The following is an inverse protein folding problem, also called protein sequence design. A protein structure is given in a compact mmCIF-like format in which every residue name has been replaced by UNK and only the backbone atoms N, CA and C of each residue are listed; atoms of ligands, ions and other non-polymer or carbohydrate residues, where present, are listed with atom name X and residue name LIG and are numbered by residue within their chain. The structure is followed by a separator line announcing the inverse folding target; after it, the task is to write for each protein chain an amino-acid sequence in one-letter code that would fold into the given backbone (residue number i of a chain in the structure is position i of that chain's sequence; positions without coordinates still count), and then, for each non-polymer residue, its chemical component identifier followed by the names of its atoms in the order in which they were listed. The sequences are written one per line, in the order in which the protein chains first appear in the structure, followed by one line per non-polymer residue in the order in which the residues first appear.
data_IF_556740641778
#
_entry.id   IF_556740641778
#
_cell.length_a   1.000
_cell.length_b   1.000
_cell.length_c   1.000
_cell.angle_alpha   90.00
_cell.angle_beta   90.00
_cell.angle_gamma   90.00
#
_symmetry.space_group_name_H-M   'P 1'
#
loop_
_entity.id
_entity.type
_entity.pdbx_description
1 polymer ?
#
# COMPACT_ATOMS: atom_id res chain seq x y z
N UNK A 1 2.70 -5.71 -7.58
CA UNK A 1 1.36 -5.59 -6.29
C UNK A 1 2.42 -4.84 -5.55
N UNK A 2 1.59 -3.65 -4.49
CA UNK A 2 2.26 -3.14 -3.85
C UNK A 2 2.94 -3.83 -2.60
N UNK A 3 2.52 -5.22 -2.25
CA UNK A 3 2.78 -5.99 -0.81
C UNK A 3 4.56 -5.93 -0.97
N UNK A 4 4.84 -6.30 -1.92
CA UNK A 4 6.72 -6.47 -1.76
C UNK A 4 7.15 -5.25 -1.41
N UNK A 5 6.54 -3.80 -1.85
CA UNK A 5 7.01 -2.42 -1.67
C UNK A 5 6.88 -2.29 0.31
N UNK A 6 6.15 -2.81 0.34
CA UNK A 6 5.63 -2.96 2.19
C UNK A 6 6.37 -3.79 2.98
N UNK A 7 6.78 -5.25 2.60
CA UNK A 7 7.56 -6.01 2.99
C UNK A 7 8.88 -5.15 3.19
N UNK A 8 9.47 -4.70 2.28
CA UNK A 8 10.57 -3.95 1.97
C UNK A 8 10.65 -2.96 2.78
N UNK A 9 9.61 -2.29 3.22
CA UNK A 9 9.81 -1.09 4.15
C UNK A 9 9.95 -1.74 5.55
N UNK A 10 9.20 -2.22 5.47
CA UNK A 10 9.01 -2.91 7.21
C UNK A 10 10.21 -3.56 7.38
N UNK A 11 11.14 -4.19 6.74
CA UNK A 11 12.38 -4.93 6.81
C UNK A 11 13.21 -3.55 7.35
N UNK A 12 13.27 -3.09 6.05
CA UNK A 12 14.42 -1.73 6.46
C UNK A 12 14.36 -0.81 8.03
N UNK A 13 12.58 -0.87 8.31
CA UNK A 13 12.08 0.49 9.34
C UNK A 13 13.18 -0.89 10.54
N UNK A 14 12.82 -2.12 11.00
CA UNK A 14 13.06 -2.85 11.46
C UNK A 14 14.66 -2.96 11.64
N UNK A 15 15.20 -3.01 10.50
CA UNK A 15 16.86 -3.37 10.62
C UNK A 15 17.27 -2.10 10.83
N UNK A 16 16.64 -0.96 11.11
CA UNK A 16 16.85 0.35 11.39
C UNK A 16 16.82 0.49 12.61
N UNK A 17 16.17 0.04 13.40
CA UNK A 17 15.35 -0.05 15.00
C UNK A 17 14.46 0.83 14.84
N UNK A 18 13.72 1.14 14.26
CA UNK A 18 12.63 2.10 13.85
C UNK A 18 11.44 1.37 14.06
N UNK A 19 10.70 -0.04 13.73
CA UNK A 19 9.81 -0.47 13.76
C UNK A 19 9.72 -1.83 14.56
N UNK A 20 9.34 -1.98 15.98
CA UNK A 20 9.07 -3.33 16.24
C UNK A 20 8.13 -4.25 16.35
N UNK A 21 8.05 -5.67 15.99
CA UNK A 21 6.92 -6.37 15.83
C UNK A 21 6.37 -6.07 14.53
N UNK A 22 7.12 -6.10 13.01
CA UNK A 22 6.28 -6.45 12.14
C UNK A 22 6.10 -7.28 11.03
N UNK A 23 6.39 -8.50 12.28
CA UNK A 23 6.78 -9.73 11.57
C UNK A 23 5.07 -10.66 10.95
N UNK A 24 4.23 -10.05 11.80
CA UNK A 24 2.51 -10.21 11.68
C UNK A 24 2.02 -9.95 10.39
N UNK A 25 2.63 -8.58 10.32
CA UNK A 25 2.33 -7.58 8.85
C UNK A 25 2.65 -7.84 7.92
N UNK A 26 4.11 -8.45 7.83
CA UNK A 26 4.98 -9.04 6.72
C UNK A 26 3.95 -10.05 6.00
N UNK A 27 3.49 -10.76 7.48
CA UNK A 27 3.40 -12.12 6.78
C UNK A 27 2.06 -12.67 5.91
N UNK A 28 1.26 -11.48 6.40
CA UNK A 28 -0.28 -10.81 5.45
C UNK A 28 0.17 -10.37 4.56
N UNK A 29 1.00 -9.74 4.44
CA UNK A 29 1.60 -8.93 3.06
C UNK A 29 2.11 -9.77 2.07
N UNK A 30 2.84 -11.20 2.36
CA UNK A 30 3.51 -11.88 1.70
C UNK A 30 2.24 -12.93 1.36
N UNK A 31 1.58 -13.43 2.34
CA UNK A 31 0.69 -14.04 1.74
C UNK A 31 -0.06 -13.27 0.37
N UNK A 32 -0.68 -11.85 0.81
CA UNK A 32 -1.46 -10.79 -0.39
C UNK A 32 -0.58 -10.94 -1.48
N UNK A 33 1.06 -10.86 -1.37
CA UNK A 33 1.69 -10.63 -2.96
C UNK A 33 1.57 -12.20 -3.66
N UNK A 34 1.74 -13.13 -2.88
CA UNK A 34 1.41 -14.83 -3.21
C UNK A 34 0.07 -14.78 -3.51
N UNK A 35 -1.16 -14.48 -3.50
CA UNK A 35 -2.20 -14.47 -3.97
C UNK A 35 -2.31 -13.50 -4.77
N UNK A 36 -1.82 -12.67 -5.14
CA UNK A 36 -1.48 -11.49 -6.66
C UNK A 36 -0.61 -12.13 -7.64
N UNK A 37 0.29 -12.89 -7.09
CA UNK A 37 1.06 -13.52 -7.93
C UNK A 37 0.49 -15.00 -9.01
N UNK A 38 -0.71 -15.70 -8.37
CA UNK A 38 -1.71 -16.37 -8.52
C UNK A 38 -2.45 -15.87 -9.03
N UNK A 39 -3.25 -14.85 -9.54
CA UNK A 39 -4.04 -13.81 -10.50
C UNK A 39 -3.32 -13.36 -11.18
N UNK A 40 -1.65 -12.98 -11.62
CA UNK A 40 -1.05 -13.16 -12.74
C UNK A 40 -0.75 -14.07 -13.09
N UNK A 41 -0.95 -15.20 -12.77
CA UNK A 41 -0.26 -16.23 -13.44
C UNK A 41 -2.08 -17.31 -14.20
N UNK A 42 -2.91 -16.74 -13.64
CA UNK A 42 -4.38 -17.02 -14.43
C UNK A 42 -4.55 -16.41 -15.29
N UNK A 43 -4.26 -14.67 -15.24
CA UNK A 43 -4.01 -14.18 -16.79
C UNK A 43 -3.25 -14.59 -17.54
N UNK A 44 -2.12 -15.14 -17.53
CA UNK A 44 -0.71 -15.59 -18.04
C UNK A 44 -1.56 -17.07 -18.95
N UNK A 45 -2.43 -17.87 -18.16
CA UNK A 45 -2.67 -18.68 -18.71
C UNK A 45 -3.87 -19.07 -19.51
N UNK A 46 -4.53 -17.52 -19.09
CA UNK A 46 -5.61 -17.21 -20.49
C UNK A 46 -5.12 -16.51 -21.40
N UNK A 47 -3.97 -16.08 -21.58
CA UNK A 47 -3.14 -15.45 -22.73
C UNK A 47 -2.83 -14.17 -22.89
N UNK A 48 -2.88 -13.25 -21.55
CA UNK A 48 -2.69 -11.94 -21.04
C UNK A 48 -1.03 -11.63 -21.02
N UNK A 49 -0.16 -12.76 -21.37
CA UNK A 49 1.09 -12.30 -21.70
C UNK A 49 1.59 -12.48 -22.98
N UNK A 50 0.32 -12.61 -23.65
CA UNK A 50 0.85 -13.57 -25.52
C UNK A 50 1.86 -11.97 -26.36
N UNK A 51 1.22 -10.80 -26.35
CA UNK A 51 1.30 -9.92 -26.98
C UNK A 51 2.82 -9.14 -25.86
N UNK A 52 3.88 -9.06 -26.69
CA UNK A 52 5.28 -8.17 -26.13
C UNK A 52 5.39 -6.63 -25.32
N UNK A 53 4.03 -6.06 -26.40
CA UNK A 53 3.78 -4.90 -25.74
C UNK A 53 3.23 -4.84 -24.20
N UNK A 54 2.34 -5.71 -23.95
CA UNK A 54 1.40 -5.92 -22.45
C UNK A 54 2.95 -6.30 -21.65
N UNK A 55 3.59 -7.00 -21.73
CA UNK A 55 4.99 -7.68 -21.36
C UNK A 55 5.43 -6.27 -21.05
N UNK A 56 6.16 -5.95 -21.95
CA UNK A 56 7.04 -3.98 -21.70
C UNK A 56 6.26 -3.81 -20.62
N UNK A 57 5.04 -3.40 -21.43
CA UNK A 57 4.24 -2.11 -20.20
C UNK A 57 4.15 -2.90 -18.86
N UNK A 58 3.18 -4.21 -18.50
CA UNK A 58 4.06 -4.45 -17.50
C UNK A 58 4.79 -4.46 -16.25
N UNK A 59 5.92 -4.54 -16.84
CA UNK A 59 7.02 -4.82 -16.19
C UNK A 59 7.72 -3.44 -15.90
N UNK A 60 7.66 -2.56 -17.05
CA UNK A 60 8.33 -0.92 -16.64
C UNK A 60 7.33 -0.44 -15.55
N UNK A 61 6.04 -0.54 -15.70
CA UNK A 61 4.78 -0.22 -14.80
C UNK A 61 5.06 -0.92 -13.40
N UNK A 62 5.62 -2.18 -13.19
CA UNK A 62 5.82 -2.67 -11.83
C UNK A 62 7.03 -1.98 -11.04
N UNK A 63 8.25 -1.53 -11.88
CA UNK A 63 9.08 -1.25 -11.15
C UNK A 63 8.97 -0.12 -11.03
N UNK A 64 7.78 1.06 -11.73
CA UNK A 64 7.58 2.32 -11.36
C UNK A 64 6.86 2.57 -10.52
N UNK A 65 5.89 1.50 -9.87
CA UNK A 65 4.92 1.72 -9.21
C UNK A 65 5.40 1.18 -8.25
N UNK A 66 6.45 0.28 -7.72
CA UNK A 66 7.42 0.01 -7.14
C UNK A 66 7.59 1.58 -5.88
N UNK A 67 8.43 2.17 -7.23
CA UNK A 67 8.96 3.19 -6.10
C UNK A 67 8.56 4.56 -6.19
N UNK A 68 6.95 4.51 -6.75
CA UNK A 68 6.23 5.23 -6.26
C UNK A 68 5.71 4.55 -4.71
N UNK A 69 5.34 3.45 -4.11
CA UNK A 69 4.58 3.25 -2.99
C UNK A 69 5.81 3.38 -1.80
N UNK A 70 7.85 2.85 -2.47
CA UNK A 70 8.74 3.10 -1.58
C UNK A 70 8.41 5.00 -1.27
N UNK A 71 8.34 5.71 -2.04
CA UNK A 71 8.02 7.20 -2.01
C UNK A 71 6.86 7.65 -0.70
N UNK A 72 6.01 6.97 -1.51
CA UNK A 72 4.52 7.06 -0.31
C UNK A 72 4.97 6.84 1.21
N UNK A 73 5.06 5.53 1.00
CA UNK A 73 5.50 5.20 2.54
C UNK A 73 6.96 5.52 3.58
N UNK A 74 8.00 6.66 2.79
CA UNK A 74 8.87 7.12 3.42
C UNK A 74 8.30 8.84 3.95
N UNK A 75 7.37 8.82 3.15
CA UNK A 75 6.35 9.72 3.48
C UNK A 75 5.48 9.44 4.55
N UNK A 76 4.57 8.79 4.27
CA UNK A 76 3.72 8.01 5.45
C UNK A 76 3.15 6.81 4.91
N UNK A 77 2.99 5.90 6.01
CA UNK A 77 2.72 4.58 5.80
C UNK A 77 1.50 4.43 5.67
N UNK A 78 0.53 5.47 6.39
CA UNK A 78 -0.69 5.51 5.86
C UNK A 78 -1.08 6.29 4.69
N UNK A 79 -0.49 6.92 4.36
CA UNK A 79 -1.06 7.51 3.38
C UNK A 79 -0.18 5.91 1.70
N UNK A 80 0.60 5.18 1.82
CA UNK A 80 1.08 4.01 0.97
C UNK A 80 -0.72 3.17 1.38
N UNK A 81 -0.54 2.93 2.44
CA UNK A 81 -1.85 2.43 2.66
C UNK A 81 -3.01 2.69 1.83
N UNK A 82 -3.38 4.11 2.14
CA UNK A 82 -5.27 4.28 1.78
C UNK A 82 -4.50 4.85 -0.16
N UNK A 83 -3.71 4.67 -0.43
CA UNK A 83 -3.14 4.67 -2.05
C UNK A 83 -3.09 3.61 -2.34
N UNK A 84 -3.19 2.26 -1.88
CA UNK A 84 -3.44 1.07 -2.14
C UNK A 84 -4.91 0.41 -1.82
N UNK A 85 -5.42 0.70 -0.89
CA UNK A 85 -6.84 0.46 -0.59
C UNK A 85 -7.62 1.10 -1.79
N UNK A 86 -7.57 2.37 -2.57
CA UNK A 86 -7.89 2.99 -3.32
C UNK A 86 -7.82 1.77 -4.67
N UNK A 87 -6.74 1.43 -4.88
CA UNK A 87 -6.44 0.75 -6.01
C UNK A 87 -6.80 -0.75 -5.96
N UNK A 88 -6.79 -1.28 -4.50
CA UNK A 88 -7.51 -2.93 -4.56
C UNK A 88 -8.99 -2.66 -4.56
N UNK A 89 -10.26 -1.09 -4.09
CA UNK A 89 -11.39 -0.86 -4.26
C UNK A 89 -11.61 -0.77 -5.62
N UNK A 90 -10.82 -0.30 -6.64
CA UNK A 90 -11.18 -0.39 -7.73
C UNK A 90 -10.71 -1.54 -8.86
N UNK A 91 -10.15 -2.46 -8.28
CA UNK A 91 -9.91 -3.53 -8.42
C UNK A 91 -10.92 -4.75 -8.21
N UNK A 92 -11.58 -4.78 -7.40
CA UNK A 92 -12.85 -4.89 -6.77
C UNK A 92 -14.31 -4.49 -7.80
N UNK A 93 -14.56 -3.00 -8.00
CA UNK A 93 -15.37 -2.87 -9.04
C UNK A 93 -15.10 -3.73 -10.58
N UNK A 94 -14.36 -3.39 -10.72
CA UNK A 94 -13.55 -3.35 -12.48
C UNK A 94 -14.17 -5.15 -12.45
N UNK A 95 -13.07 -6.23 -11.70
CA UNK A 95 -13.80 -7.34 -11.47
C UNK A 95 -15.47 -8.15 -11.39
N UNK A 96 -16.43 -7.01 -10.51
CA UNK A 96 -17.81 -6.87 -10.27
C UNK A 96 -18.25 -6.52 -11.50
N UNK A 97 -17.64 -5.66 -11.91
CA UNK A 97 -18.21 -5.15 -13.83
C UNK A 97 -17.91 -6.63 -14.68
N UNK A 98 -16.78 -6.88 -14.47
CA UNK A 98 -16.47 -7.93 -15.89
C UNK A 98 -17.12 -9.12 -15.38
N UNK A 99 -17.25 -9.99 -14.48
CA UNK A 99 -18.10 -10.86 -14.35
C UNK A 99 -19.49 -10.79 -14.22
N UNK A 100 -20.10 -9.51 -13.76
CA UNK A 100 -21.67 -9.38 -14.16
C UNK A 100 -21.63 -9.25 -15.63
N UNK A 101 -20.76 -8.29 -16.77
CA UNK A 101 -21.07 -8.15 -18.29
C UNK A 101 -21.13 -9.45 -18.61
N UNK A 102 -20.46 -10.44 -18.02
CA UNK A 102 -19.89 -11.96 -18.73
C UNK A 102 -19.95 -12.85 -18.06
N UNK A 103 -21.44 -12.93 -17.59
CA UNK A 103 -21.44 -14.29 -16.53
C UNK A 103 -22.17 -15.08 -17.34
N UNK A 104 -22.84 -15.21 -18.40
CA UNK A 104 -23.41 -16.35 -19.17
C UNK A 104 -22.09 -17.09 -19.82
N UNK A 105 -21.28 -16.01 -20.37
CA UNK A 105 -20.07 -16.72 -21.52
C UNK A 105 -19.26 -17.18 -20.09
N UNK A 106 -18.23 -16.91 -19.28
CA UNK A 106 -17.77 -17.28 -17.97
C UNK A 106 -18.54 -18.23 -17.67
N UNK A 107 -19.67 -18.89 -17.46
CA UNK A 107 -19.85 -19.86 -16.94
C UNK A 107 -20.17 -21.07 -17.87
N UNK A 108 -19.96 -20.77 -19.60
CA UNK A 108 -19.66 -21.87 -20.39
C UNK A 108 -18.51 -21.94 -20.00
N UNK A 109 -17.37 -21.44 -20.02
CA UNK A 109 -15.62 -21.71 -20.13
C UNK A 109 -15.11 -22.35 -19.24
N UNK A 110 -14.49 -23.30 -19.28
CA UNK A 110 -13.83 -24.14 -18.60
C UNK A 110 -12.78 -23.08 -17.52
N UNK A 111 -12.74 -23.64 -16.49
CA UNK A 111 -11.87 -22.57 -15.07
C UNK A 111 -10.31 -22.88 -15.58
N UNK A 112 -9.92 -22.25 -15.05
CA UNK A 112 -8.43 -22.33 -15.56
C UNK A 112 -7.61 -22.97 -14.95
N UNK A 113 -6.86 -24.38 -15.03
CA UNK A 113 -5.96 -25.39 -14.13
C UNK A 113 -5.26 -25.05 -12.76
N UNK A 114 -4.47 -23.39 -12.88
CA UNK A 114 -3.64 -22.88 -12.34
C UNK A 114 -4.47 -22.11 -10.94
N UNK A 115 -5.85 -21.56 -11.32
CA UNK A 115 -6.77 -21.54 -10.61
C UNK A 115 -7.52 -22.45 -9.65
N UNK A 116 -7.73 -23.52 -10.36
CA UNK A 116 -7.96 -24.94 -9.58
C UNK A 116 -7.11 -24.97 -8.54
N UNK A 117 -6.02 -24.92 -9.21
CA UNK A 117 -4.56 -25.88 -8.22
C UNK A 117 -4.60 -24.53 -7.17
N UNK A 118 -4.36 -23.37 -7.29
CA UNK A 118 -4.64 -22.26 -6.38
C UNK A 118 -5.71 -22.33 -5.07
N UNK A 119 -6.71 -22.31 -5.35
CA UNK A 119 -8.02 -22.16 -4.49
C UNK A 119 -8.31 -23.55 -4.04
N UNK A 120 -7.95 -24.58 -4.65
CA UNK A 120 -8.46 -26.01 -4.32
C UNK A 120 -7.65 -27.06 -4.16
N UNK A 121 -5.98 -26.38 -3.63
CA UNK A 121 -5.06 -27.12 -3.49
C UNK A 121 -5.28 -27.84 -1.99
N UNK A 122 -4.17 -28.69 -2.03
CA UNK A 122 -3.97 -29.21 -0.63
C UNK A 122 -3.43 -28.64 0.69
N UNK A 123 -2.38 -27.27 -0.12
CA UNK A 123 -2.11 -26.15 1.02
C UNK A 123 -2.76 -24.89 0.70
N UNK A 124 -3.58 -24.74 1.92
CA UNK A 124 -4.49 -23.58 1.58
C UNK A 124 -3.74 -22.57 2.58
N UNK A 125 -2.43 -22.39 3.22
CA UNK A 125 -2.22 -21.30 4.18
C UNK A 125 -1.62 -19.75 4.40
N UNK A 126 -0.92 -19.83 2.58
CA UNK A 126 -1.29 -18.24 2.47
C UNK A 126 -2.58 -18.11 1.85
N UNK A 127 -3.36 -18.91 1.18
CA UNK A 127 -4.86 -18.18 0.97
C UNK A 127 -5.42 -18.41 2.56
N UNK A 128 -5.57 -18.72 3.53
CA UNK A 128 -6.45 -18.25 4.88
C UNK A 128 -5.31 -17.11 5.42
N UNK A 129 -4.22 -17.01 4.99
CA UNK A 129 -3.70 -15.93 5.80
C UNK A 129 -3.63 -14.17 5.32
N UNK A 130 -3.78 -14.58 3.80
CA UNK A 130 -4.00 -12.97 3.64
C UNK A 130 -5.68 -12.49 3.88
N UNK A 131 -6.74 -13.27 4.57
CA UNK A 131 -7.84 -13.41 4.89
C UNK A 131 -7.95 -12.05 5.68
N UNK A 132 -8.85 -11.23 6.23
CA UNK A 132 -8.72 -10.16 7.40
C UNK A 132 -9.86 -10.35 8.39
N UNK A 133 -10.91 -10.10 7.17
CA UNK A 133 -12.86 -10.07 7.23
C UNK A 133 -13.56 -11.68 7.87
N UNK A 134 -12.37 -12.48 7.40
CA UNK A 134 -12.92 -13.85 7.49
C UNK A 134 -12.64 -14.54 8.41
N UNK A 135 -12.84 -15.68 9.27
CA UNK A 135 -11.76 -16.47 9.89
C UNK A 135 -11.13 -17.33 9.27
N UNK A 136 -10.06 -17.48 9.18
CA UNK A 136 -8.84 -18.53 8.93
C UNK A 136 -9.87 -19.76 8.81
N UNK A 137 -9.57 -20.31 8.05
CA UNK A 137 -10.21 -21.71 7.29
C UNK A 137 -11.64 -21.68 6.58
N UNK A 138 -12.25 -20.90 6.76
CA UNK A 138 -13.82 -20.09 6.32
C UNK A 138 -13.90 -20.39 5.37
N UNK A 139 -13.48 -19.52 4.78
CA UNK A 139 -13.41 -19.42 3.15
C UNK A 139 -13.16 -20.83 2.55
N UNK A 140 -13.57 -21.01 1.64
CA UNK A 140 -13.14 -22.53 0.80
C UNK A 140 -13.71 -22.23 -0.70
N UNK A 141 -13.20 -21.82 -1.78
CA UNK A 141 -13.89 -21.55 -2.91
C UNK A 141 -13.89 -23.08 -3.85
N UNK A 142 -15.01 -23.01 -4.31
CA UNK A 142 -15.58 -24.02 -5.25
C UNK A 142 -15.12 -23.49 -6.93
N UNK A 143 -14.03 -24.12 -7.69
CA UNK A 143 -13.61 -23.76 -9.03
C UNK A 143 -14.23 -24.67 -9.97
N UNK A 144 -15.76 -24.26 -10.75
CA UNK A 144 -16.31 -25.37 -11.80
C UNK A 144 -16.00 -24.64 -13.00
N UNK A 145 -16.24 -23.43 -13.11
CA UNK A 145 -16.10 -22.63 -14.44
C UNK A 145 -15.20 -21.09 -14.39
N UNK A 146 -14.48 -20.73 -15.20
CA UNK A 146 -14.08 -19.11 -15.23
C UNK A 146 -14.90 -18.25 -14.44
N UNK A 147 -16.27 -18.22 -14.51
CA UNK A 147 -17.04 -17.20 -13.32
C UNK A 147 -16.91 -17.30 -12.26
N UNK A 148 -16.85 -18.58 -11.65
CA UNK A 148 -15.93 -19.08 -10.04
C UNK A 148 -14.88 -18.63 -10.27
N UNK A 149 -13.92 -18.54 -10.91
CA UNK A 149 -12.31 -17.90 -11.05
C UNK A 149 -12.50 -16.28 -10.76
N UNK A 150 -13.19 -16.11 -11.96
CA UNK A 150 -13.10 -14.46 -11.72
C UNK A 150 -13.79 -14.02 -10.23
N UNK A 151 -14.57 -14.36 -10.11
CA UNK A 151 -15.95 -13.81 -8.70
C UNK A 151 -14.90 -14.28 -7.33
N UNK A 152 -13.97 -15.13 -7.22
CA UNK A 152 -12.98 -15.34 -5.93
C UNK A 152 -12.24 -14.41 -6.07
N UNK A 153 -11.31 -13.83 -7.65
CA UNK A 153 -10.42 -13.23 -7.91
C UNK A 153 -11.06 -11.53 -7.42
N UNK A 154 -12.44 -10.79 -7.61
CA UNK A 154 -13.00 -9.97 -6.97
C UNK A 154 -12.85 -10.22 -5.29
N UNK A 155 -13.53 -11.30 -4.74
CA UNK A 155 -13.63 -11.40 -3.71
C UNK A 155 -12.67 -11.31 -2.86
N UNK A 156 -11.27 -11.60 -3.40
CA UNK A 156 -9.82 -11.80 -2.93
C UNK A 156 -9.32 -9.94 -2.71
N UNK A 157 -9.44 -9.51 -3.75
CA UNK A 157 -9.58 -8.22 -3.97
C UNK A 157 -9.64 -7.24 -2.39
N UNK A 158 -11.52 -7.61 -2.10
CA UNK A 158 -11.81 -7.17 -1.00
C UNK A 158 -11.29 -7.69 0.21
N UNK A 159 -10.64 -8.58 0.20
CA UNK A 159 -10.17 -8.81 1.63
C UNK A 159 -8.58 -8.08 1.31
N UNK A 160 -8.43 -8.08 0.54
CA UNK A 160 -7.07 -6.95 0.36
C UNK A 160 -7.45 -5.63 0.71
N UNK A 161 -8.66 -5.04 0.02
CA UNK A 161 -9.43 -3.89 0.60
C UNK A 161 -9.28 -3.82 2.59
N UNK A 162 -9.70 -4.45 2.98
CA UNK A 162 -9.47 -4.65 4.36
C UNK A 162 -8.64 -4.84 5.34
N UNK A 163 -7.84 -5.43 4.57
CA UNK A 163 -6.18 -5.49 5.13
C UNK A 163 -5.44 -4.06 5.01
N UNK A 164 -5.54 -3.47 3.74
CA UNK A 164 -5.17 -1.84 3.64
C UNK A 164 -5.87 -0.64 4.61
N UNK A 165 -7.31 -1.43 4.47
CA UNK A 165 -8.15 -0.27 5.60
C UNK A 165 -7.66 -0.68 7.49
N UNK A 166 -7.49 -1.81 7.77
CA UNK A 166 -6.81 -2.47 8.64
C UNK A 166 -5.72 -2.00 8.99
N UNK A 167 -4.48 -1.99 8.09
CA UNK A 167 -3.05 -1.26 8.05
C UNK A 167 -3.45 0.39 8.63
N UNK A 168 -4.08 0.90 8.30
CA UNK A 168 -4.17 2.50 8.37
C UNK A 168 -4.75 2.83 9.85
N UNK A 169 -4.95 1.97 10.59
CA UNK A 169 -5.46 2.16 12.02
C UNK A 169 -3.76 2.44 12.99
N UNK A 170 -4.01 3.38 13.62
CA UNK A 170 -2.81 4.25 14.17
C UNK A 170 -2.82 3.41 15.52
N UNK A 171 -3.66 2.99 16.50
CA UNK A 171 -4.03 1.89 17.32
C UNK A 171 -3.10 0.65 17.12
N UNK A 172 -2.74 0.12 16.14
CA UNK A 172 -2.18 -0.90 15.29
C UNK A 172 -0.66 -0.79 15.13
N UNK A 173 -0.89 0.40 14.29
CA UNK A 173 0.54 0.48 14.06
C UNK A 173 1.03 1.25 14.90
N UNK A 174 2.10 0.68 15.95
CA UNK A 174 3.30 1.09 16.51
C UNK A 174 4.19 2.47 16.12
N UNK A 175 3.73 3.52 16.04
CA UNK A 175 4.48 4.78 15.34
C UNK A 175 6.11 4.40 16.52
N UNK A 176 6.80 4.20 15.39
CA UNK A 176 8.10 4.93 15.75
C UNK A 176 8.39 5.68 16.75
N UNK A 177 8.95 6.79 17.84
CA UNK A 177 9.33 7.62 18.11
C UNK A 177 10.34 8.64 17.61
N UNK A 178 10.77 7.87 15.98
CA UNK A 178 11.20 8.65 14.83
C UNK A 178 10.81 8.85 13.51
N UNK A 179 9.41 8.18 13.36
CA UNK A 179 8.73 8.41 12.29
C UNK A 179 8.04 9.90 12.21
N UNK A 180 7.53 10.78 13.05
CA UNK A 180 7.26 12.05 13.64
C UNK A 180 8.97 12.96 12.96
N UNK A 181 9.72 12.43 13.08
CA UNK A 181 11.13 13.13 12.81
C UNK A 181 11.53 13.13 11.43
N UNK A 182 11.08 11.55 10.75
CA UNK A 182 11.24 11.79 9.51
C UNK A 182 10.59 12.73 8.45
N UNK A 183 9.30 12.02 9.20
CA UNK A 183 8.10 12.75 8.48
C UNK A 183 8.06 15.02 8.60
N UNK A 184 8.76 15.09 9.58
CA UNK A 184 8.88 16.77 9.83
C UNK A 184 10.34 16.62 8.69
N UNK A 185 11.14 16.14 8.82
CA UNK A 185 12.51 16.29 7.85
C UNK A 185 11.98 16.02 6.30
N UNK A 186 11.35 15.44 6.07
CA UNK A 186 10.99 15.27 4.70
C UNK A 186 9.89 16.62 4.48
N UNK A 187 9.33 17.15 5.36
CA UNK A 187 8.08 18.32 5.26
C UNK A 187 9.37 19.13 5.26
N UNK A 188 10.51 19.60 6.07
CA UNK A 188 11.54 20.71 6.05
C UNK A 188 12.22 21.31 4.88
N UNK A 189 12.59 19.59 4.02
CA UNK A 189 13.34 19.66 2.68
C UNK A 189 12.30 20.27 1.84
N UNK A 190 11.11 19.56 2.36
CA UNK A 190 9.95 20.14 0.74
C UNK A 190 9.65 22.16 1.39
N UNK A 191 10.27 22.53 2.43
CA UNK A 191 9.72 24.09 3.00
C UNK A 191 11.19 24.41 2.75
N UNK A 192 12.40 23.89 2.83
CA UNK A 192 13.67 24.04 2.09
C UNK A 192 13.45 24.50 0.72
N UNK A 193 13.14 23.61 -0.34
CA UNK A 193 12.62 23.33 -1.58
C UNK A 193 12.08 24.50 -2.05
N UNK A 194 10.94 24.77 -1.21
CA UNK A 194 10.02 26.47 -1.49
C UNK A 194 10.96 27.10 -1.28
N UNK A 195 11.95 27.74 -0.20
CA UNK A 195 13.05 28.70 -0.30
C UNK A 195 13.98 28.69 -1.38
N UNK A 196 14.45 28.01 -1.86
CA UNK A 196 15.53 27.97 -2.89
C UNK A 196 15.33 27.36 -4.69
N UNK A 197 13.65 27.25 -4.89
CA UNK A 197 13.31 26.55 -6.41
C UNK A 197 11.51 27.83 -6.31
N UNK A 198 11.15 27.92 -5.48
CA UNK A 198 10.48 29.14 -6.09
C UNK A 198 9.11 29.40 -6.75
N UNK A 199 8.27 27.88 -6.94
CA UNK A 199 7.09 28.18 -8.05
C UNK A 199 5.74 28.16 -7.06
N UNK A 200 5.00 28.40 -7.51
CA UNK A 200 3.32 28.94 -6.79
C UNK A 200 2.92 28.04 -6.71
N UNK A 201 3.02 26.66 -7.98
CA UNK A 201 2.54 25.43 -7.81
C UNK A 201 2.95 24.71 -6.47
N UNK A 202 3.71 24.81 -6.05
CA UNK A 202 5.08 23.88 -5.05
C UNK A 202 4.28 24.52 -3.64
N UNK A 203 3.53 26.23 -3.51
CA UNK A 203 3.15 26.18 -2.50
C UNK A 203 1.76 25.60 -2.22
N UNK A 204 0.86 25.81 -2.89
CA UNK A 204 -0.46 25.37 -2.77
C UNK A 204 -0.43 23.92 -2.74
N UNK A 205 0.50 22.80 -3.22
CA UNK A 205 0.94 21.56 -2.80
C UNK A 205 1.33 21.23 -1.36
N UNK A 206 2.34 21.91 -1.09
CA UNK A 206 2.72 22.27 0.26
C UNK A 206 1.75 22.37 1.30
N UNK A 207 0.58 23.59 0.75
CA UNK A 207 -0.32 23.85 1.88
C UNK A 207 -1.00 22.98 2.31
N UNK A 208 -1.10 21.94 0.89
CA UNK A 208 -2.37 20.67 0.95
C UNK A 208 -2.36 19.57 1.38
N UNK A 209 -0.86 19.27 1.22
CA UNK A 209 0.19 18.56 2.40
C UNK A 209 0.02 18.48 3.78
N UNK A 210 0.04 20.02 4.02
CA UNK A 210 0.26 19.87 5.60
C UNK A 210 -0.75 19.76 6.21
N UNK A 211 -2.07 20.71 5.51
CA UNK A 211 -3.33 20.30 5.97
C UNK A 211 -3.61 18.60 6.42
N UNK A 212 -3.67 17.66 5.20
CA UNK A 212 -3.88 16.69 5.14
C UNK A 212 -3.46 15.90 6.08
N UNK A 213 -1.78 15.97 6.54
CA UNK A 213 -1.04 15.80 7.54
C UNK A 213 -1.46 15.81 8.66
N UNK A 214 -2.09 16.54 8.94
CA UNK A 214 -3.05 17.13 10.52
C UNK A 214 -1.75 17.94 11.49
N UNK A 215 -0.74 18.69 10.49
CA UNK A 215 0.00 19.37 11.25
C UNK A 215 -0.07 20.39 12.01
N UNK A 216 -1.24 21.44 12.05
CA UNK A 216 -1.89 22.14 12.33
C UNK A 216 -1.92 21.55 13.85
N UNK A 217 -3.15 20.46 13.80
CA UNK A 217 -3.35 19.93 15.41
C UNK A 217 -1.94 19.09 15.79
N UNK A 218 -0.63 18.83 14.81
CA UNK A 218 0.28 18.58 16.11
C UNK A 218 0.88 20.03 16.94
N UNK A 219 0.84 20.63 15.99
CA UNK A 219 1.52 22.26 16.16
C UNK A 219 0.80 22.88 17.95
N UNK A 220 -0.62 22.41 17.39
CA UNK A 220 -1.45 22.91 18.49
C UNK A 220 -0.73 21.93 19.57
N UNK A 221 -0.22 20.72 20.06
CA UNK A 221 0.13 20.27 21.02
C UNK A 221 1.11 20.58 22.07
N UNK A 222 1.79 21.71 21.66
CA UNK A 222 2.83 22.06 22.18
C UNK A 222 3.17 23.49 22.50
N UNK A 223 1.96 24.43 23.70
CA UNK A 223 1.54 25.45 24.01
C UNK A 223 2.63 26.61 23.71
N UNK A 224 4.06 26.34 23.52
CA UNK A 224 5.43 27.11 23.71
C UNK A 224 5.51 28.17 22.66
N UNK A 225 4.67 28.21 21.17
CA UNK A 225 4.90 28.41 19.42
C UNK A 225 3.64 29.46 18.95
N UNK A 226 3.64 30.09 19.09
CA UNK A 226 2.76 31.33 18.80
C UNK A 226 2.61 31.18 17.09
N UNK A 227 1.57 31.37 16.96
CA UNK A 227 1.31 31.32 15.13
C UNK A 227 1.88 32.12 14.35
N UNK A 228 2.48 31.74 13.31
CA UNK A 228 3.49 32.36 12.14
C UNK A 228 4.18 31.63 11.52
N UNK A 229 4.29 31.57 10.06
CA UNK A 229 4.62 30.85 8.91
C UNK A 229 6.66 31.14 9.14
N UNK A 230 7.03 32.27 9.30
CA UNK A 230 8.14 32.85 9.48
C UNK A 230 9.11 31.72 10.59
N UNK A 231 8.02 31.79 11.81
CA UNK A 231 8.83 31.09 13.09
C UNK A 231 9.19 29.30 12.94
N UNK A 232 8.60 28.72 11.50
CA UNK A 232 8.61 27.84 11.50
C UNK A 232 10.48 27.18 10.85
N UNK A 233 10.98 28.33 10.31
CA UNK A 233 12.64 27.98 10.44
C UNK A 233 13.43 27.90 10.95
N UNK A 234 13.33 29.00 12.14
CA UNK A 234 14.08 29.19 13.68
C UNK A 234 13.76 28.32 14.44
N UNK A 235 12.33 27.50 14.67
CA UNK A 235 12.30 26.43 15.20
C UNK A 235 13.06 24.81 14.40
N UNK A 236 12.61 24.72 13.29
CA UNK A 236 13.58 23.86 12.70
C UNK A 236 15.12 23.54 12.56
N UNK A 237 15.78 25.18 12.69
CA UNK A 237 17.10 25.55 12.83
C UNK A 237 17.65 25.21 14.24
N UNK A 238 16.60 25.28 15.45
CA UNK A 238 16.59 25.34 16.74
C UNK A 238 16.78 24.01 16.79
N UNK A 239 15.81 22.80 16.41
CA UNK A 239 15.78 21.86 16.49
C UNK A 239 17.20 21.01 15.95
N UNK A 240 17.42 21.24 14.59
CA UNK A 240 18.82 20.73 13.98
C UNK A 240 19.80 20.68 14.71
N UNK A 241 19.93 21.75 15.61
CA UNK A 241 21.51 22.29 16.88
C UNK A 241 21.04 21.63 17.89
N UNK A 242 20.00 21.35 18.25
CA UNK A 242 19.88 19.95 19.22
C UNK A 242 20.40 18.89 19.29
N UNK A 243 20.00 18.49 18.19
CA UNK A 243 20.42 16.93 17.87
C UNK A 243 22.13 16.66 18.33
N UNK A 244 22.63 15.46 19.20
CA UNK A 244 23.57 15.57 19.65
C UNK A 244 24.90 15.05 18.88
N UNK A 245 24.38 15.23 17.81
CA UNK A 245 26.17 14.52 17.19
C UNK A 245 26.21 15.54 15.82
N UNK A 246 27.44 16.27 15.29
CA UNK A 246 28.17 16.66 14.28
C UNK A 246 27.97 16.24 12.78
N UNK A 247 27.53 16.38 12.06
CA UNK A 247 27.59 15.99 10.71
C UNK A 247 29.13 15.35 10.25
#
# INVERSE_FOLDING_TARGET
MPYFSYISMLHLYESLGWWRRSSETKRVHFAEEWNEYHHLLIMESLGGDQKWFDRFLAQHAAVFYYWILIGLWALSPSLAYNFSELIEAHAVDTYGEFVDANEELLKSLPAAKIARQYYTGADLYFFDEFQVSVRRGERRPEIKNLYDVFANIRDDEKEHVATMAACQDRNVIVSSPRTEIITAATIAAALASQRYFGSDAGQEAAADLAERAGLVQFLERFPIFGTGLEFLTDAIEALLRSLPFPL
#
